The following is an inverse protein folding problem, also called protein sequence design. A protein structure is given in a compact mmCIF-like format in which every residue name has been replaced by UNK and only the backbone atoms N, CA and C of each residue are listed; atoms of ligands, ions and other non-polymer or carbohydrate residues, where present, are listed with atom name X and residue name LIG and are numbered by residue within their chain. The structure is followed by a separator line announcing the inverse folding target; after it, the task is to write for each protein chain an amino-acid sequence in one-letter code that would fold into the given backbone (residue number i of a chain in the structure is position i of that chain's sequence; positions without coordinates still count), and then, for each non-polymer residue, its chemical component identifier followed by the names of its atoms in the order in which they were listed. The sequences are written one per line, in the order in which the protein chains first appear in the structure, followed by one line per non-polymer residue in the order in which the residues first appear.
data_IF_805508032170
#
_entry.id   IF_805508032170
#
_cell.length_a   1.000
_cell.length_b   1.000
_cell.length_c   1.000
_cell.angle_alpha   90.00
_cell.angle_beta   90.00
_cell.angle_gamma   90.00
#
_symmetry.space_group_name_H-M   'P 1'
#
loop_
_entity.id
_entity.type
_entity.pdbx_description
1 polymer ?
#
# COMPACT_ATOMS: atom_id res chain seq x y z
N UNK A 1 -23.43 15.55 -9.22
CA UNK A 1 -22.28 15.58 -10.30
C UNK A 1 -21.50 14.36 -9.53
N UNK A 2 -21.64 12.84 -10.21
CA UNK A 2 -20.89 12.14 -9.96
C UNK A 2 -19.73 11.60 -10.60
N UNK A 3 -18.76 11.96 -10.63
CA UNK A 3 -17.42 11.56 -11.41
C UNK A 3 -17.20 10.02 -11.29
N UNK A 4 -17.76 9.10 -12.26
CA UNK A 4 -17.21 8.16 -11.81
C UNK A 4 -16.52 8.31 -12.71
N UNK A 5 -14.92 7.78 -12.41
CA UNK A 5 -13.88 7.56 -13.29
C UNK A 5 -14.40 6.26 -14.23
N UNK A 6 -14.65 6.49 -15.41
CA UNK A 6 -14.40 5.23 -16.14
C UNK A 6 -13.20 4.36 -16.52
N UNK A 7 -12.68 4.50 -15.20
CA UNK A 7 -11.30 3.61 -15.15
C UNK A 7 -11.36 2.95 -13.72
N UNK A 8 -11.83 1.50 -13.72
CA UNK A 8 -11.95 0.70 -13.11
C UNK A 8 -10.57 0.47 -12.20
N UNK A 9 -10.03 1.29 -11.32
CA UNK A 9 -8.82 0.82 -10.33
C UNK A 9 -9.04 -0.19 -9.79
N UNK A 10 -8.56 -1.25 -10.13
CA UNK A 10 -8.29 -2.75 -10.04
C UNK A 10 -8.90 -2.55 -8.63
N UNK A 11 -9.36 -3.31 -8.38
CA UNK A 11 -9.73 -3.47 -6.46
C UNK A 11 -8.70 -4.38 -5.92
N UNK A 12 -8.02 -5.01 -6.68
CA UNK A 12 -6.50 -5.34 -6.25
C UNK A 12 -5.29 -4.36 -5.88
N UNK A 13 -5.68 -2.70 -6.42
CA UNK A 13 -4.69 -1.89 -6.15
C UNK A 13 -5.42 -0.79 -5.29
N UNK A 14 -4.10 -0.76 -4.14
CA UNK A 14 -4.39 0.20 -3.17
C UNK A 14 -3.11 1.38 -3.21
N UNK A 15 -3.61 2.46 -3.22
CA UNK A 15 -2.75 3.68 -3.43
C UNK A 15 -2.73 3.82 -1.48
N UNK A 16 -1.02 4.02 -0.91
CA UNK A 16 -1.32 4.30 0.12
C UNK A 16 -0.31 5.38 0.58
N UNK A 17 -0.27 6.26 1.61
CA UNK A 17 0.99 8.07 1.15
C UNK A 17 1.15 7.68 2.76
N UNK A 18 2.45 8.54 2.90
CA UNK A 18 3.10 8.73 4.11
C UNK A 18 2.23 9.73 5.14
N UNK A 19 1.85 9.72 6.04
CA UNK A 19 1.05 10.29 6.89
C UNK A 19 2.14 11.61 7.40
N UNK A 20 3.68 11.23 7.50
CA UNK A 20 4.12 12.46 8.07
C UNK A 20 5.83 12.49 6.98
N UNK A 21 6.12 13.62 6.52
CA UNK A 21 7.32 13.55 5.45
C UNK A 21 8.17 14.52 5.82
N UNK A 22 9.44 13.95 6.55
CA UNK A 22 10.43 15.18 7.04
C UNK A 22 11.54 15.29 5.62
N UNK A 23 12.50 16.50 5.42
CA UNK A 23 13.34 16.92 4.51
C UNK A 23 14.34 15.98 5.00
N UNK A 24 14.79 15.21 3.91
CA UNK A 24 16.21 14.62 4.01
C UNK A 24 15.83 13.43 4.49
N UNK A 25 14.56 12.92 4.86
CA UNK A 25 14.20 11.18 5.28
C UNK A 25 13.83 10.66 3.86
N UNK A 26 14.40 9.33 4.22
CA UNK A 26 13.59 7.92 3.64
C UNK A 26 12.78 7.44 4.40
N UNK A 27 11.53 7.52 3.65
CA UNK A 27 10.31 6.87 4.45
C UNK A 27 10.13 5.53 3.08
N UNK A 28 10.17 4.12 3.96
CA UNK A 28 10.15 2.61 3.34
C UNK A 28 8.17 2.41 4.09
N UNK A 29 7.29 1.58 3.16
CA UNK A 29 6.13 1.38 3.53
C UNK A 29 6.35 -0.84 3.38
N UNK A 30 6.31 -0.90 4.67
CA UNK A 30 5.76 -2.52 4.73
C UNK A 30 4.81 -3.10 5.48
N UNK A 31 4.60 -4.57 4.97
CA UNK A 31 3.58 -4.93 5.61
C UNK A 31 3.88 -5.73 6.75
N UNK A 32 3.50 -5.44 8.01
CA UNK A 32 3.79 -5.98 9.48
C UNK A 32 3.50 -7.06 9.74
N UNK A 33 1.93 -7.98 9.37
CA UNK A 33 1.46 -8.55 9.54
C UNK A 33 0.29 -8.64 8.67
N UNK A 34 -0.30 -9.52 8.95
CA UNK A 34 -1.80 -10.49 8.24
C UNK A 34 -1.63 -10.53 6.83
N UNK A 35 -0.09 -10.87 6.43
CA UNK A 35 -0.07 -11.38 4.79
C UNK A 35 0.82 -12.64 4.82
N UNK A 36 0.39 -13.48 5.71
CA UNK A 36 0.94 -14.87 6.17
C UNK A 36 0.99 -15.77 4.59
N UNK A 37 0.21 -15.78 4.02
CA UNK A 37 -0.10 -16.25 2.62
C UNK A 37 0.65 -15.50 1.23
N UNK A 38 1.06 -14.61 1.63
CA UNK A 38 2.18 -13.50 0.63
C UNK A 38 1.19 -13.17 -0.75
N UNK A 39 -0.29 -12.81 -0.01
CA UNK A 39 -1.06 -12.60 -0.85
C UNK A 39 -1.32 -10.94 -1.63
N UNK A 40 -0.41 -10.20 -0.74
CA UNK A 40 0.15 -8.38 -0.69
C UNK A 40 1.32 -8.62 -0.68
N UNK A 41 1.47 -7.59 -1.75
CA UNK A 41 3.14 -7.01 -1.44
C UNK A 41 3.11 -5.37 -1.99
N UNK A 42 4.12 -4.72 -1.47
CA UNK A 42 3.96 -3.35 -1.21
C UNK A 42 5.11 -3.53 -2.98
N UNK A 43 5.10 -1.95 -3.71
CA UNK A 43 5.61 -1.34 -4.86
C UNK A 43 5.44 -0.48 -4.36
N UNK A 44 6.78 0.25 -3.91
CA UNK A 44 7.28 1.71 -3.46
C UNK A 44 7.57 2.42 -5.42
N UNK A 45 6.40 3.62 -5.17
CA UNK A 45 6.90 4.45 -6.24
C UNK A 45 7.45 6.03 -5.94
N UNK A 46 7.35 6.12 -4.93
CA UNK A 46 8.29 7.41 -4.10
C UNK A 46 8.81 7.47 -2.84
N UNK A 47 9.49 8.11 -2.63
CA UNK A 47 9.56 8.79 -0.91
C UNK A 47 8.07 9.00 -0.08
N UNK A 48 7.20 8.94 -0.51
CA UNK A 48 5.73 9.75 0.24
C UNK A 48 4.97 9.05 -0.17
N UNK A 49 4.69 7.92 -1.55
CA UNK A 49 3.97 6.87 -1.69
C UNK A 49 4.69 5.47 -2.63
N UNK A 50 3.42 4.45 -2.20
CA UNK A 50 3.78 3.40 -2.10
C UNK A 50 2.14 2.51 -3.00
N UNK A 51 2.24 1.50 -3.80
CA UNK A 51 0.99 0.70 -3.84
C UNK A 51 1.04 -0.47 -3.04
N UNK A 52 -0.24 -0.85 -2.68
CA UNK A 52 -0.54 -2.23 -1.78
C UNK A 52 -1.10 -2.92 -3.10
N UNK A 53 -0.52 -4.21 -3.25
CA UNK A 53 -0.79 -5.07 -4.36
C UNK A 53 -1.16 -6.29 -3.99
N UNK A 54 -2.57 -7.11 -4.07
CA UNK A 54 -2.88 -8.17 -4.18
C UNK A 54 -2.48 -8.83 -5.43
N UNK A 55 -1.44 -9.80 -4.86
CA UNK A 55 -0.94 -10.81 -6.63
C UNK A 55 -1.50 -12.22 -6.88
N UNK A 56 -2.40 -12.14 -5.76
CA UNK A 56 -3.69 -12.99 -6.18
C UNK A 56 -5.15 -13.09 -6.10
N UNK A 57 -5.92 -13.77 -7.00
CA UNK A 57 -7.68 -13.53 -7.41
C UNK A 57 -8.30 -13.95 -6.04
N UNK A 58 -9.05 -13.00 -5.54
CA UNK A 58 -10.01 -13.61 -4.37
C UNK A 58 -11.52 -13.91 -4.89
N UNK A 59 -11.49 -15.17 -4.66
CA UNK A 59 -12.58 -16.07 -4.52
C UNK A 59 -13.78 -16.27 -3.82
N UNK A 60 -14.73 -15.34 -3.62
CA UNK A 60 -15.89 -15.38 -2.69
C UNK A 60 -15.67 -14.50 -1.72
N UNK A 61 -16.50 -14.14 -1.49
CA UNK A 61 -16.57 -12.85 -0.38
C UNK A 61 -15.16 -13.31 0.99
N UNK A 62 -14.30 -12.35 0.79
CA UNK A 62 -13.04 -12.11 2.04
C UNK A 62 -12.68 -11.11 2.79
N UNK A 63 -12.61 -11.03 3.98
CA UNK A 63 -11.80 -10.24 4.53
C UNK A 63 -10.17 -10.59 4.63
N UNK A 64 -10.07 -9.32 4.31
CA UNK A 64 -8.20 -9.03 4.58
C UNK A 64 -7.83 -8.21 5.86
N UNK A 65 -7.18 -8.26 6.95
CA UNK A 65 -6.90 -7.50 7.61
C UNK A 65 -5.16 -6.89 7.76
N UNK A 66 -4.57 -6.13 7.05
CA UNK A 66 -3.30 -6.13 6.91
C UNK A 66 -2.47 -4.87 8.27
N UNK A 67 -1.61 -5.38 8.55
CA UNK A 67 -1.04 -4.16 9.33
C UNK A 67 0.26 -3.95 8.59
N UNK A 68 -0.03 -2.44 8.66
CA UNK A 68 0.80 -2.13 7.51
C UNK A 68 1.78 -0.72 8.68
N UNK A 69 3.17 -0.47 8.18
CA UNK A 69 4.36 -0.15 8.95
C UNK A 69 4.34 0.98 7.95
N UNK A 70 4.89 2.29 8.85
CA UNK A 70 6.14 3.25 7.54
C UNK A 70 7.47 3.27 8.40
N UNK A 71 8.19 3.12 7.64
CA UNK A 71 9.63 3.11 8.67
C UNK A 71 9.86 4.25 7.83
N UNK A 72 10.86 5.22 8.91
CA UNK A 72 11.10 6.78 8.34
C UNK A 72 12.67 6.39 8.79
N UNK A 73 13.45 6.65 7.90
CA UNK A 73 15.29 6.69 8.27
C UNK A 73 15.57 7.67 7.85
N UNK A 74 16.64 8.38 8.83
CA UNK A 74 16.94 9.50 8.74
C UNK A 74 18.40 9.56 8.33
N UNK A 75 18.37 9.78 7.39
CA UNK A 75 20.38 9.58 6.83
C UNK A 75 21.07 11.07 7.03
N UNK A 76 20.84 11.55 8.37
CA UNK A 76 22.67 12.50 9.25
C UNK A 76 23.34 11.72 9.22
#
# INVERSE_FOLDING_TARGET
MTITSERSVPADVFQIQATSVYPGAYNAFQIRAGNSQGDFYIRQINNVSAMLVLARPVTGPREYVLDLEMVTMNSL
#
